data_IF_130539906804
#
_entry.id   IF_130539906804
#
_cell.length_a   1.000
_cell.length_b   1.000
_cell.length_c   1.000
_cell.angle_alpha   90.00
_cell.angle_beta   90.00
_cell.angle_gamma   90.00
#
_symmetry.space_group_name_H-M   'P 1'
#
loop_
_entity.id
_entity.type
_entity.pdbx_description
1 polymer ?
#
# COMPACT_ATOMS: atom_id res chain seq x y z
N UNK A 1 -1.44 -0.73 -1.79
CA UNK A 1 -2.19 0.69 -1.20
C UNK A 1 -2.55 0.42 0.28
N UNK A 2 -2.72 -0.78 0.82
CA UNK A 2 -2.94 -0.55 2.10
C UNK A 2 -2.02 -0.17 2.58
N UNK A 3 -0.78 -0.73 2.85
CA UNK A 3 0.57 -0.45 3.32
C UNK A 3 0.65 1.31 3.50
N UNK A 4 0.47 1.42 2.22
CA UNK A 4 0.87 3.60 1.76
C UNK A 4 0.06 4.17 2.64
N UNK A 5 -1.43 3.43 2.72
CA UNK A 5 -2.41 4.14 3.20
C UNK A 5 -2.32 4.19 4.95
N UNK A 6 -1.73 3.20 5.27
CA UNK A 6 -1.33 2.90 6.93
C UNK A 6 -0.06 3.43 7.26
N UNK A 7 0.48 3.98 6.52
CA UNK A 7 2.08 4.01 6.63
C UNK A 7 1.59 5.75 6.65
N UNK A 8 0.62 6.50 5.82
CA UNK A 8 -0.01 8.37 5.74
C UNK A 8 -0.26 8.20 6.96
N UNK A 9 -1.53 7.57 6.97
CA UNK A 9 -2.53 7.69 8.16
C UNK A 9 -1.72 8.20 9.49
N UNK A 10 -0.17 6.63 9.93
CA UNK A 10 -0.03 6.82 10.46
C UNK A 10 0.74 8.13 10.64
N UNK A 11 1.48 8.70 10.27
CA UNK A 11 2.34 10.06 10.31
C UNK A 11 1.94 11.06 9.84
N UNK A 12 0.33 11.06 9.38
CA UNK A 12 -0.49 12.29 9.37
C UNK A 12 -0.77 12.17 10.98
N UNK A 13 -1.61 11.60 11.36
CA UNK A 13 -1.94 10.99 12.68
C UNK A 13 -0.72 11.69 13.54
N UNK A 14 0.26 10.72 13.80
CA UNK A 14 1.15 11.16 14.85
C UNK A 14 1.72 12.54 14.95
N UNK A 15 2.15 13.41 13.34
CA UNK A 15 2.43 14.26 13.47
C UNK A 15 1.48 15.64 13.61
N UNK A 16 0.25 15.17 13.54
CA UNK A 16 -0.62 16.16 14.16
C UNK A 16 -0.66 16.14 15.85
N UNK A 17 -0.44 15.03 16.22
CA UNK A 17 -0.54 15.26 17.77
C UNK A 17 1.05 15.61 18.41
N UNK A 18 1.84 15.24 17.22
CA UNK A 18 3.42 15.24 17.84
C UNK A 18 3.97 16.77 17.58
N UNK A 19 3.26 17.86 17.15
CA UNK A 19 3.91 18.99 16.20
C UNK A 19 2.96 19.99 16.77
N UNK A 20 3.10 20.66 17.20
CA UNK A 20 2.54 22.15 17.58
C UNK A 20 3.37 23.23 16.95
N UNK A 21 2.37 24.27 16.98
CA UNK A 21 3.04 25.44 16.10
C UNK A 21 4.66 26.08 16.73
N UNK A 22 4.55 25.94 17.95
CA UNK A 22 5.73 26.79 18.09
C UNK A 22 7.38 25.61 17.61
N UNK A 23 7.36 24.17 17.54
CA UNK A 23 7.55 23.55 16.54
C UNK A 23 7.93 23.90 15.34
N UNK A 24 7.03 24.12 14.96
CA UNK A 24 6.86 24.37 13.10
C UNK A 24 7.53 25.57 12.90
N UNK A 25 7.11 26.66 13.59
CA UNK A 25 8.26 28.17 13.08
C UNK A 25 9.34 27.91 13.47
N UNK A 26 10.01 26.94 14.93
CA UNK A 26 10.94 27.21 14.84
C UNK A 26 11.93 26.31 13.93
N UNK A 27 11.12 25.24 13.29
CA UNK A 27 12.15 24.41 12.02
C UNK A 27 11.99 25.10 10.97
N UNK A 28 10.17 25.21 10.47
CA UNK A 28 10.46 25.46 8.94
C UNK A 28 9.93 27.33 8.90
N UNK A 29 10.14 27.51 10.02
CA UNK A 29 10.33 29.46 9.72
C UNK A 29 8.95 29.94 9.77
N UNK A 30 7.63 28.94 9.82
CA UNK A 30 6.21 29.75 9.90
C UNK A 30 5.78 28.68 10.67
N UNK A 31 4.41 29.30 10.88
CA UNK A 31 3.48 27.97 11.45
C UNK A 31 3.03 26.75 10.29
N UNK A 32 3.43 27.39 9.49
CA UNK A 32 2.79 26.34 8.00
C UNK A 32 1.38 27.22 8.00
N UNK A 33 1.04 26.31 6.35
CA UNK A 33 -0.15 26.60 5.49
C UNK A 33 -0.82 25.57 6.32
N UNK A 34 -1.98 26.19 7.61
CA UNK A 34 -3.76 25.29 7.75
C UNK A 34 -4.28 24.83 6.47
N UNK A 35 -4.63 23.73 6.33
CA UNK A 35 -5.74 23.23 5.65
C UNK A 35 -7.15 23.00 6.42
N UNK A 36 -6.44 22.18 7.80
CA UNK A 36 -7.92 22.07 8.23
C UNK A 36 -7.45 22.14 10.18
N UNK A 37 -8.02 23.34 11.01
CA UNK A 37 -8.60 23.23 12.13
C UNK A 37 -9.16 22.36 13.14
N UNK A 38 -9.22 21.64 14.49
CA UNK A 38 -10.02 21.11 15.37
C UNK A 38 -9.64 21.51 16.47
N UNK A 39 -10.68 21.55 17.39
CA UNK A 39 -10.88 21.44 18.84
C UNK A 39 -10.61 19.40 19.32
N UNK A 40 -9.80 19.01 19.86
CA UNK A 40 -9.62 17.95 20.26
C UNK A 40 -9.12 18.14 22.15
N UNK A 41 -9.68 17.54 22.94
CA UNK A 41 -9.55 17.51 24.08
C UNK A 41 -9.06 18.90 25.08
N UNK A 42 -9.45 19.88 24.50
CA UNK A 42 -9.36 21.12 24.83
C UNK A 42 -7.90 21.96 24.06
N UNK A 43 -7.28 20.98 23.19
CA UNK A 43 -6.09 21.35 22.10
C UNK A 43 -6.64 21.54 20.93
N UNK A 44 -6.06 23.17 20.66
CA UNK A 44 -6.28 23.28 18.62
C UNK A 44 -5.38 22.52 18.46
N UNK A 45 -5.88 21.83 17.20
CA UNK A 45 -5.06 20.61 16.35
C UNK A 45 -4.78 21.26 14.82
N UNK A 46 -4.15 21.51 14.12
CA UNK A 46 -3.45 21.98 12.86
C UNK A 46 -3.26 20.90 11.87
N UNK A 47 -3.95 20.37 11.08
CA UNK A 47 -3.76 19.45 9.97
C UNK A 47 -3.12 20.85 8.31
N UNK A 48 -1.54 20.78 8.31
CA UNK A 48 -1.11 21.53 7.60
C UNK A 48 -0.51 20.93 6.03
N UNK A 49 -0.38 21.95 4.85
CA UNK A 49 -0.13 21.51 3.77
C UNK A 49 1.21 20.74 3.98
N UNK A 50 2.38 21.01 4.30
CA UNK A 50 3.39 20.18 4.83
C UNK A 50 3.39 19.14 5.45
N UNK A 51 2.57 19.17 6.67
CA UNK A 51 2.40 17.87 6.82
C UNK A 51 2.19 16.85 6.00
N UNK A 52 1.09 16.68 5.85
CA UNK A 52 0.16 16.53 4.42
C UNK A 52 1.37 16.11 3.11
N UNK A 53 2.29 17.01 3.01
CA UNK A 53 3.43 16.75 2.09
C UNK A 53 4.29 15.79 2.31
N UNK A 54 4.89 15.91 3.46
CA UNK A 54 5.62 14.71 4.33
C UNK A 54 5.14 13.28 3.96
N UNK A 55 4.17 13.21 4.98
CA UNK A 55 3.45 12.54 5.52
C UNK A 55 2.91 11.56 3.91
N UNK A 56 2.74 12.13 2.78
CA UNK A 56 2.07 11.46 1.87
C UNK A 56 3.46 11.29 0.63
N UNK A 57 4.25 11.67 0.97
CA UNK A 57 6.09 11.11 0.48
C UNK A 57 6.13 10.24 1.62
N UNK A 58 6.74 10.19 2.29
CA UNK A 58 6.91 8.53 3.30
C UNK A 58 5.83 7.56 2.62
N UNK A 59 4.46 8.02 2.77
CA UNK A 59 3.71 6.91 2.59
C UNK A 59 3.55 6.02 0.82
N UNK A 60 4.00 7.38 -0.33
CA UNK A 60 4.31 6.71 -1.36
C UNK A 60 5.71 6.21 -1.58
N UNK A 61 6.87 6.33 -0.74
CA UNK A 61 8.40 6.02 -0.47
C UNK A 61 7.81 4.46 -0.27
N UNK A 62 7.81 4.35 0.87
CA UNK A 62 7.38 2.75 1.52
C UNK A 62 5.94 1.92 1.15
N UNK A 63 5.15 2.30 0.40
CA UNK A 63 4.21 1.65 -0.88
C UNK A 63 5.04 1.02 -1.28
N UNK A 64 6.17 2.07 -2.44
CA UNK A 64 5.98 1.89 -3.37
C UNK A 64 7.91 0.53 -3.13
N UNK A 65 8.26 1.21 -2.15
CA UNK A 65 9.23 0.13 -1.45
C UNK A 65 8.51 -1.74 -0.75
N UNK A 66 7.67 -0.86 -0.60
CA UNK A 66 7.39 -2.42 -0.59
C UNK A 66 6.30 -3.42 -1.44
N UNK A 67 5.80 -2.99 -2.69
CA UNK A 67 5.53 -3.05 -3.77
C UNK A 67 6.94 -3.63 -4.74
N UNK A 68 7.97 -3.24 -4.46
CA UNK A 68 9.16 -3.92 -4.96
C UNK A 68 9.77 -5.20 -4.04
N UNK A 69 9.92 -4.80 -3.08
CA UNK A 69 10.25 -5.69 -2.09
C UNK A 69 9.26 -7.12 -2.37
N UNK A 70 7.94 -7.25 -2.66
CA UNK A 70 6.70 -8.19 -2.52
C UNK A 70 7.18 -8.81 -4.26
N UNK A 71 7.60 -7.97 -5.19
CA UNK A 71 7.97 -8.44 -6.55
C UNK A 71 9.54 -9.43 -6.33
N UNK A 72 10.48 -8.76 -6.10
CA UNK A 72 11.54 -9.27 -5.30
C UNK A 72 11.67 -10.71 -4.59
N UNK A 73 11.00 -10.99 -3.89
CA UNK A 73 9.83 -11.92 -2.98
C UNK A 73 10.11 -13.56 -3.52
N UNK A 74 11.11 -14.77 -3.75
CA UNK A 74 10.75 -15.47 -4.42
C UNK A 74 9.70 -16.57 -4.34
N UNK A 75 8.67 -15.97 -2.92
CA UNK A 75 7.84 -16.67 -2.32
C UNK A 75 7.06 -17.08 -3.72
N UNK A 76 6.16 -15.97 -3.94
CA UNK A 76 5.29 -15.41 -4.55
C UNK A 76 5.50 -16.27 -5.69
N UNK A 77 6.44 -16.29 -6.59
CA UNK A 77 6.35 -17.00 -7.78
C UNK A 77 6.41 -18.86 -8.10
N UNK A 78 6.74 -19.57 -7.04
CA UNK A 78 6.99 -20.55 -6.68
C UNK A 78 5.51 -20.93 -6.57
N UNK A 79 5.14 -20.66 -5.34
CA UNK A 79 3.54 -21.32 -5.17
C UNK A 79 2.22 -21.02 -5.91
N UNK A 80 2.42 -19.65 -6.74
CA UNK A 80 1.23 -19.54 -6.84
C UNK A 80 1.10 -19.76 -8.69
N UNK A 81 2.15 -20.08 -8.84
CA UNK A 81 1.97 -19.91 -10.52
C UNK A 81 2.28 -21.18 -10.78
N UNK A 82 2.98 -22.24 -10.30
CA UNK A 82 2.64 -23.69 -10.07
C UNK A 82 1.47 -24.42 -9.67
N UNK A 83 0.80 -24.15 -9.10
CA UNK A 83 -0.37 -24.04 -8.60
C UNK A 83 -1.02 -23.91 -10.13
N UNK A 84 -1.25 -22.48 -10.09
CA UNK A 84 -2.12 -22.33 -12.17
C UNK A 84 -1.85 -23.40 -12.59
N UNK A 85 -0.54 -23.60 -13.24
CA UNK A 85 -0.23 -24.01 -14.37
C UNK A 85 -0.22 -25.33 -13.97
N UNK A 86 -0.43 -26.06 -13.02
CA UNK A 86 -1.08 -27.65 -12.40
C UNK A 86 -2.48 -27.99 -12.75
N UNK A 87 -3.59 -26.94 -12.56
CA UNK A 87 -4.76 -26.68 -12.56
C UNK A 87 -5.01 -26.97 -14.75
N UNK A 88 -3.76 -26.18 -15.13
CA UNK A 88 -4.03 -25.52 -16.47
C UNK A 88 -3.84 -26.67 -17.26
N UNK A 89 -2.82 -27.52 -16.42
CA UNK A 89 -1.96 -29.25 -16.98
C UNK A 89 -2.98 -29.90 -16.92
N UNK A 90 -3.74 -30.18 -15.98
CA UNK A 90 -4.71 -31.37 -15.56
C UNK A 90 -6.08 -30.86 -16.48
N UNK A 91 -6.46 -29.50 -16.62
CA UNK A 91 -7.83 -29.54 -17.55
C UNK A 91 -7.35 -29.96 -19.35
N UNK A 92 -6.10 -29.00 -19.47
CA UNK A 92 -5.20 -29.89 -20.76
C UNK A 92 -5.47 -31.03 -21.17
N UNK A 93 -5.13 -32.25 -20.15
CA UNK A 93 -4.92 -33.58 -19.93
C UNK A 93 -6.30 -34.35 -20.41
N UNK A 94 -7.28 -33.90 -19.59
CA UNK A 94 -8.62 -34.03 -19.45
C UNK A 94 -9.37 -33.87 -20.82
N UNK A 95 -9.24 -32.66 -21.36
CA UNK A 95 -9.59 -32.11 -22.45
C UNK A 95 -9.03 -33.67 -23.93
N UNK A 96 -8.10 -33.27 -23.94
CA UNK A 96 -7.03 -34.31 -24.88
C UNK A 96 -7.04 -35.97 -24.70
N UNK A 97 -7.57 -36.26 -23.46
CA UNK A 97 -8.17 -37.40 -23.51
C UNK A 97 -9.50 -37.47 -23.77
N UNK A 98 -10.38 -36.62 -23.46
CA UNK A 98 -11.85 -37.04 -24.00
C UNK A 98 -11.86 -36.42 -25.78
N UNK A 99 -11.28 -36.07 -25.79
CA UNK A 99 -11.32 -35.72 -27.90
C UNK A 99 -10.83 -37.25 -28.35
N UNK A 100 -9.37 -37.70 -27.69
CA UNK A 100 -8.85 -39.21 -28.11
C UNK A 100 -10.34 -40.15 -28.07
N UNK A 101 -10.78 -40.28 -27.18
CA UNK A 101 -12.17 -41.19 -26.76
C UNK A 101 -13.30 -40.44 -27.87
N UNK A 102 -13.87 -39.31 -27.27
CA UNK A 102 -14.65 -38.99 -28.66
C UNK A 102 -14.49 -39.48 -30.36
N UNK A 103 -12.65 -39.49 -30.42
CA UNK A 103 -12.50 -39.55 -32.13
C UNK A 103 -12.07 -41.52 -32.23
N UNK A 104 -12.20 -42.50 -31.14
CA UNK A 104 -12.27 -43.44 -31.02
C UNK A 104 -14.04 -44.27 -31.33
N UNK A 105 -14.94 -43.45 -30.90
CA UNK A 105 -16.29 -43.68 -30.75
C UNK A 105 -17.07 -43.17 -32.08
N UNK A 106 -16.22 -42.77 -32.99
CA UNK A 106 -16.43 -42.08 -34.18
C UNK A 106 -16.04 -42.66 -35.50
#
# INVERSE_FOLDING_TARGET
LIVSLTIGAFFTIFGLLAIDDATREHWIGSAGDELLSFELFGEDLELTTELVRVAGGLAAFSGFYFAISMLTDSTYRQEFLEELTSEMRQSFRERAKYLKLRKASA
#
